data_IF_386995935884
#
_entry.id   IF_386995935884
#
_cell.length_a   1.000
_cell.length_b   1.000
_cell.length_c   1.000
_cell.angle_alpha   90.00
_cell.angle_beta   90.00
_cell.angle_gamma   90.00
#
_symmetry.space_group_name_H-M   'P 1'
#
loop_
_entity.id
_entity.type
_entity.pdbx_description
1 polymer ?
#
# COMPACT_ATOMS: atom_id res chain seq x y z
N UNK A 1 12.73 -41.54 6.85
CA UNK A 1 12.14 -41.11 7.57
C UNK A 1 11.73 -39.87 7.80
N UNK A 2 10.75 -39.34 7.46
CA UNK A 2 10.89 -37.67 7.38
C UNK A 2 11.02 -36.79 8.32
N UNK A 3 11.18 -35.86 7.91
CA UNK A 3 11.59 -34.75 8.97
C UNK A 3 11.41 -33.27 7.95
N UNK A 4 9.98 -33.45 7.93
CA UNK A 4 8.90 -32.02 7.21
C UNK A 4 9.90 -30.52 7.39
N UNK A 5 9.69 -29.82 5.84
CA UNK A 5 9.68 -28.94 5.54
C UNK A 5 9.44 -27.73 6.37
N UNK A 6 10.59 -27.41 7.18
CA UNK A 6 9.65 -25.75 8.52
C UNK A 6 9.42 -24.88 7.37
N UNK A 7 8.19 -24.88 6.79
CA UNK A 7 7.95 -24.08 6.38
C UNK A 7 8.26 -23.02 7.43
N UNK A 8 8.72 -21.72 6.70
CA UNK A 8 9.41 -20.77 7.32
C UNK A 8 7.87 -19.88 7.40
N UNK A 9 6.72 -19.83 8.07
CA UNK A 9 5.79 -18.57 8.40
C UNK A 9 6.14 -17.75 8.58
N UNK A 10 6.90 -16.85 7.99
CA UNK A 10 7.55 -15.65 7.96
C UNK A 10 6.12 -15.07 8.33
N UNK A 11 6.04 -14.76 9.61
CA UNK A 11 4.72 -13.42 9.98
C UNK A 11 4.90 -12.54 8.67
N UNK A 12 4.12 -11.96 7.84
CA UNK A 12 3.80 -11.38 7.32
C UNK A 12 3.56 -10.19 7.96
N UNK A 13 4.41 -9.19 8.77
CA UNK A 13 4.23 -7.69 9.32
C UNK A 13 3.41 -7.13 8.26
N UNK A 14 2.54 -7.14 8.62
CA UNK A 14 1.09 -5.58 8.20
C UNK A 14 2.18 -4.56 7.14
N UNK A 15 1.87 -4.19 5.73
CA UNK A 15 2.53 -2.63 5.33
C UNK A 15 2.11 -1.83 6.57
N UNK A 16 2.80 -1.17 6.39
CA UNK A 16 2.61 0.42 7.39
C UNK A 16 2.09 1.16 5.95
N UNK A 17 1.52 2.42 6.50
CA UNK A 17 1.12 3.49 5.18
C UNK A 17 2.35 3.95 4.33
N UNK A 18 3.07 4.04 5.35
CA UNK A 18 4.40 4.90 4.76
C UNK A 18 5.05 3.77 3.48
N UNK A 19 5.23 2.18 3.78
CA UNK A 19 5.86 1.18 2.64
C UNK A 19 4.76 1.21 1.93
N UNK A 20 3.65 1.26 2.28
CA UNK A 20 2.40 1.50 0.77
C UNK A 20 2.55 2.63 -0.27
N UNK A 21 2.73 3.98 0.43
CA UNK A 21 2.48 5.14 -0.70
C UNK A 21 3.74 4.76 -1.40
N UNK A 22 5.01 4.11 -0.87
CA UNK A 22 6.31 4.07 -1.71
C UNK A 22 6.34 2.58 -2.48
N UNK A 23 5.77 1.85 -2.01
CA UNK A 23 5.73 0.30 -2.61
C UNK A 23 4.86 0.42 -4.34
N UNK A 24 6.13 0.39 -5.00
CA UNK A 24 5.84 0.77 -6.55
C UNK A 24 4.61 -0.13 -6.90
N UNK A 25 4.71 -1.47 -6.57
CA UNK A 25 3.27 -1.88 -7.68
C UNK A 25 1.93 -1.58 -6.36
N UNK A 26 2.36 -1.13 -5.53
CA UNK A 26 0.37 -0.50 -4.86
C UNK A 26 0.71 0.42 -5.73
N UNK A 27 1.38 1.59 -5.73
CA UNK A 27 1.05 2.87 -6.86
C UNK A 27 0.64 2.61 -8.06
N UNK A 28 1.33 1.70 -8.56
CA UNK A 28 0.76 1.38 -9.70
C UNK A 28 -0.45 0.61 -9.87
N UNK A 29 -0.42 -0.09 -9.22
CA UNK A 29 -2.44 -0.69 -8.73
C UNK A 29 -3.11 0.11 -8.49
N UNK A 30 -2.96 1.14 -7.71
CA UNK A 30 -3.68 2.55 -7.30
C UNK A 30 -4.14 2.92 -8.91
N UNK A 31 -2.51 3.40 -9.24
CA UNK A 31 -3.11 4.15 -10.21
C UNK A 31 -3.48 3.75 -12.28
N UNK A 32 -3.44 2.19 -12.17
CA UNK A 32 -3.55 1.90 -13.34
C UNK A 32 -4.06 0.36 -12.96
N UNK A 33 -5.22 0.02 -12.11
CA UNK A 33 -5.98 -1.53 -11.54
C UNK A 33 -5.80 -1.94 -12.78
N UNK A 34 -5.13 -3.08 -12.20
CA UNK A 34 -5.20 -4.60 -13.30
C UNK A 34 -5.61 -5.89 -12.14
N UNK A 35 -6.27 -6.86 -12.60
CA UNK A 35 -7.03 -7.78 -12.48
C UNK A 35 -5.90 -9.09 -11.72
N UNK A 36 -4.40 -8.58 -11.50
CA UNK A 36 -3.97 -9.53 -11.12
C UNK A 36 -3.87 -9.21 -9.37
N UNK A 37 -3.58 -7.73 -9.49
CA UNK A 37 -2.92 -6.86 -8.37
C UNK A 37 -4.08 -6.83 -7.96
N UNK A 38 -5.53 -6.36 -8.20
CA UNK A 38 -6.34 -6.48 -7.44
C UNK A 38 -7.16 -7.62 -6.62
N UNK A 39 -6.92 -8.79 -7.33
CA UNK A 39 -6.53 -10.39 -6.64
C UNK A 39 -5.39 -10.29 -5.53
N UNK A 40 -4.25 -10.00 -5.39
CA UNK A 40 -2.86 -9.80 -4.69
C UNK A 40 -4.06 -8.75 -3.26
N UNK A 41 -4.29 -7.60 -3.81
CA UNK A 41 -4.60 -6.77 -2.70
C UNK A 41 -5.84 -7.17 -1.76
N UNK A 42 -7.15 -7.55 -2.89
CA UNK A 42 -8.34 -8.49 -2.34
C UNK A 42 -7.42 -9.17 -0.87
N UNK A 43 -6.78 -10.44 -1.49
CA UNK A 43 -6.22 -11.55 -0.86
C UNK A 43 -5.48 -11.12 0.51
N UNK A 44 -4.76 -10.30 0.42
CA UNK A 44 -4.17 -9.23 1.55
C UNK A 44 -5.09 -8.75 2.46
N UNK A 45 -6.49 -7.70 1.91
CA UNK A 45 -7.49 -7.65 2.79
C UNK A 45 -8.12 -8.93 3.84
N UNK A 46 -8.79 -9.37 2.95
CA UNK A 46 -8.56 -10.42 3.89
C UNK A 46 -8.33 -11.72 4.66
N UNK A 47 -6.69 -11.56 4.22
CA UNK A 47 -5.36 -11.78 5.42
C UNK A 47 -4.85 -11.07 6.51
N UNK A 48 -5.72 -10.04 6.41
CA UNK A 48 -4.98 -8.86 7.25
C UNK A 48 -6.06 -7.51 7.41
N UNK A 49 -7.44 -8.18 8.04
CA UNK A 49 -8.90 -7.29 7.93
C UNK A 49 -8.54 -6.36 8.25
N UNK A 50 -8.08 -5.64 9.29
CA UNK A 50 -7.54 -4.33 10.21
C UNK A 50 -6.33 -3.79 9.41
N UNK A 51 -6.26 -4.35 8.19
CA UNK A 51 -5.40 -3.13 6.88
C UNK A 51 -6.16 -2.75 5.95
N UNK A 52 -7.71 -3.28 6.04
CA UNK A 52 -8.69 -2.67 5.24
C UNK A 52 -8.79 -0.78 5.29
N UNK A 53 -8.33 0.01 6.25
CA UNK A 53 -8.79 1.05 6.78
C UNK A 53 -7.15 1.71 6.44
N UNK A 54 -6.01 0.87 6.28
CA UNK A 54 -5.07 1.38 5.96
C UNK A 54 -4.77 1.41 4.39
N UNK A 55 -5.08 0.20 3.81
CA UNK A 55 -4.70 0.80 2.17
C UNK A 55 -6.20 1.57 1.55
N UNK A 56 -6.83 1.71 2.16
CA UNK A 56 -7.74 2.88 1.76
C UNK A 56 -7.30 4.19 1.94
N UNK A 57 -7.09 4.81 3.22
CA UNK A 57 -6.10 5.83 3.06
C UNK A 57 -4.68 5.76 2.32
N UNK A 58 -4.08 4.85 1.75
CA UNK A 58 -2.82 4.36 1.34
C UNK A 58 -3.28 4.66 -0.42
N UNK A 59 -4.64 4.01 -0.91
CA UNK A 59 -4.86 4.34 -1.80
C UNK A 59 -5.57 5.59 -2.16
N UNK A 60 -6.19 6.57 -1.24
CA UNK A 60 -6.43 7.89 -1.11
C UNK A 60 -5.22 8.59 -1.64
N UNK A 61 -4.45 8.61 -0.61
CA UNK A 61 -2.99 9.23 -1.00
C UNK A 61 -2.35 9.35 -2.23
N UNK A 62 -2.19 8.20 -2.83
CA UNK A 62 -1.63 7.77 -4.37
C UNK A 62 -2.53 8.22 -5.19
N UNK A 63 -3.96 8.75 -5.25
CA UNK A 63 -4.65 9.24 -6.20
C UNK A 63 -4.70 10.59 -6.11
N UNK A 64 -4.34 11.54 -4.55
CA UNK A 64 -4.17 12.85 -4.15
C UNK A 64 -2.68 12.94 -4.97
N UNK A 65 -1.81 12.72 -4.73
CA UNK A 65 -0.55 12.64 -4.94
C UNK A 65 -0.24 12.58 -6.55
N UNK A 66 -0.96 11.78 -7.53
CA UNK A 66 -1.22 11.67 -8.90
C UNK A 66 -2.37 13.23 -9.56
N UNK A 67 -2.84 12.93 -9.05
CA UNK A 67 -3.61 14.54 -9.21
C UNK A 67 -3.41 16.03 -9.08
N UNK A 68 -2.23 15.86 -7.68
CA UNK A 68 -0.96 17.20 -8.28
C UNK A 68 -0.01 17.08 -8.92
N UNK A 69 0.27 15.82 -9.49
CA UNK A 69 1.91 15.67 -9.84
C UNK A 69 1.04 15.15 -11.41
N UNK A 70 0.05 15.40 -12.32
CA UNK A 70 -0.33 14.89 -13.14
C UNK A 70 -0.46 13.34 -14.23
N UNK A 71 -0.20 12.96 -12.93
CA UNK A 71 -0.12 11.15 -13.11
C UNK A 71 1.57 10.49 -13.22
N UNK A 72 2.16 11.78 -12.91
CA UNK A 72 3.60 11.04 -12.59
C UNK A 72 4.02 10.78 -11.45
N UNK A 73 5.02 9.99 -11.19
CA UNK A 73 5.22 9.26 -9.42
C UNK A 73 6.11 11.01 -8.94
N UNK A 74 5.39 11.12 -8.26
CA UNK A 74 5.66 11.94 -7.16
C UNK A 74 7.16 12.01 -6.67
N UNK A 75 8.31 12.83 -6.77
CA UNK A 75 9.74 12.77 -5.93
C UNK A 75 9.29 12.35 -4.61
N UNK A 76 10.40 11.64 -3.91
CA UNK A 76 10.33 11.20 -2.13
C UNK A 76 10.23 12.04 -1.79
N UNK A 77 11.08 13.94 -1.88
CA UNK A 77 10.31 14.60 -1.18
C UNK A 77 8.80 15.37 -1.18
N UNK A 78 8.75 15.33 -2.39
CA UNK A 78 6.86 15.35 -2.46
C UNK A 78 6.02 14.60 -1.98
N UNK A 79 5.89 13.66 -1.73
CA UNK A 79 5.71 12.37 -0.81
C UNK A 79 5.74 12.49 0.49
N UNK A 80 7.18 12.79 0.55
CA UNK A 80 6.90 13.25 2.40
C UNK A 80 6.16 14.50 2.90
N UNK A 81 6.09 15.77 1.67
CA UNK A 81 5.50 17.42 2.21
C UNK A 81 4.29 17.13 2.46
N UNK A 82 3.24 15.95 1.37
CA UNK A 82 1.89 15.76 1.49
C UNK A 82 1.72 15.08 2.66
N UNK A 83 2.87 14.00 2.74
CA UNK A 83 1.86 12.90 3.97
C UNK A 83 2.17 13.76 5.55
N UNK A 84 2.52 15.09 5.76
CA UNK A 84 2.14 16.00 6.89
C UNK A 84 0.45 16.50 6.79
N UNK A 85 0.32 16.74 5.32
CA UNK A 85 -1.01 17.23 5.27
C UNK A 85 -1.92 15.88 5.81
N UNK A 86 -1.57 14.35 5.44
CA UNK A 86 -2.74 13.47 5.42
C UNK A 86 -2.95 13.28 7.15
N UNK A 87 -1.26 13.14 7.63
CA UNK A 87 -1.98 13.08 8.92
C UNK A 87 -2.28 13.97 10.12
N UNK A 88 -2.59 14.95 9.52
CA UNK A 88 -3.24 16.24 9.78
C UNK A 88 -4.89 16.15 9.98
N UNK A 89 -5.00 15.07 8.94
CA UNK A 89 -6.54 14.71 8.83
C UNK A 89 -7.17 13.74 9.34
N UNK A 90 -6.32 13.08 9.81
CA UNK A 90 -6.16 11.70 10.39
C UNK A 90 -7.05 12.07 12.58
N UNK A 91 -6.82 13.15 12.48
CA UNK A 91 -7.22 13.53 14.16
C UNK A 91 -8.75 13.76 14.39
#
# INVERSE_FOLDING_TARGET
>A
MNGTRKANQMKAVPFTLTELIRHDKFIDWVLNPDTIQDRYWHDYQVQFPESTGLIASAREYVLLLAVDTGRHKPSAEQSSKMWEVVKGKMK
#
